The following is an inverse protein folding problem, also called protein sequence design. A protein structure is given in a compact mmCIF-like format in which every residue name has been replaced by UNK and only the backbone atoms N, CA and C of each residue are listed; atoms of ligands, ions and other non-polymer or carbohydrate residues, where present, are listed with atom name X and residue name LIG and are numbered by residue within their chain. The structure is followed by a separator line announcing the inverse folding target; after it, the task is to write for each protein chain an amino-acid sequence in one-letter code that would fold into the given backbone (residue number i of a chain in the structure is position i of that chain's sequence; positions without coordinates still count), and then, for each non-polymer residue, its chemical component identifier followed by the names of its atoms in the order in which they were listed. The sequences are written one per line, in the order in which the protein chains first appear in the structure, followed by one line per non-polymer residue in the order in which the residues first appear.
data_IF_332781560090
#
_entry.id   IF_332781560090
#
_cell.length_a   1.000
_cell.length_b   1.000
_cell.length_c   1.000
_cell.angle_alpha   90.00
_cell.angle_beta   90.00
_cell.angle_gamma   90.00
#
_symmetry.space_group_name_H-M   'P 1'
#
loop_
_entity.id
_entity.type
_entity.pdbx_description
1 polymer ?
#
# COMPACT_ATOMS: atom_id res chain seq x y z
N UNK A 1 -51.24 45.89 -44.35
CA UNK A 1 -51.79 44.33 -43.90
C UNK A 1 -52.60 43.71 -44.30
N UNK A 2 -51.82 43.02 -44.80
CA UNK A 2 -52.43 41.82 -45.39
C UNK A 2 -53.44 40.91 -44.89
N UNK A 3 -54.94 41.05 -45.85
CA UNK A 3 -55.96 40.43 -45.35
C UNK A 3 -56.12 38.77 -44.85
N UNK A 4 -55.75 37.88 -44.18
CA UNK A 4 -55.92 36.34 -44.14
C UNK A 4 -57.10 36.08 -44.78
N UNK A 5 -58.32 36.96 -45.10
CA UNK A 5 -59.70 36.36 -46.00
C UNK A 5 -59.09 36.50 -47.54
N UNK A 6 -58.02 37.48 -47.87
CA UNK A 6 -57.88 38.11 -49.15
C UNK A 6 -56.82 37.11 -49.70
N UNK A 7 -56.14 36.72 -48.83
CA UNK A 7 -55.23 35.53 -49.37
C UNK A 7 -55.51 34.49 -49.70
N UNK A 8 -56.78 33.58 -48.42
CA UNK A 8 -57.43 32.80 -48.99
C UNK A 8 -57.99 32.83 -50.18
N UNK A 9 -58.91 33.77 -50.50
CA UNK A 9 -59.53 33.74 -51.65
C UNK A 9 -58.81 33.73 -53.18
N UNK A 10 -57.54 34.01 -52.83
CA UNK A 10 -56.52 34.22 -54.03
C UNK A 10 -55.83 32.59 -54.33
N UNK A 11 -55.73 32.50 -53.59
CA UNK A 11 -55.38 30.78 -53.41
C UNK A 11 -56.25 29.72 -54.00
N UNK A 12 -57.75 29.77 -53.49
CA UNK A 12 -59.24 29.19 -54.13
C UNK A 12 -59.09 29.68 -55.79
N UNK A 13 -59.29 30.71 -55.89
CA UNK A 13 -58.91 31.19 -57.16
C UNK A 13 -57.80 31.00 -57.92
N UNK A 14 -57.23 30.81 -57.47
CA UNK A 14 -55.64 30.36 -58.40
C UNK A 14 -55.63 28.23 -58.54
N UNK A 15 -55.89 28.03 -57.26
CA UNK A 15 -56.47 26.81 -57.87
C UNK A 15 -57.47 26.16 -58.58
N UNK A 16 -58.46 26.95 -59.03
CA UNK A 16 -59.37 26.96 -60.26
C UNK A 16 -58.90 27.14 -61.58
N UNK A 17 -58.12 28.31 -61.70
CA UNK A 17 -57.53 28.04 -62.79
C UNK A 17 -55.92 27.27 -62.94
N UNK A 18 -55.17 26.48 -62.10
CA UNK A 18 -53.95 25.83 -61.84
C UNK A 18 -54.78 24.69 -62.01
N UNK A 19 -54.26 24.18 -62.62
CA UNK A 19 -55.15 22.30 -61.98
C UNK A 19 -54.09 21.96 -60.84
N UNK A 20 -52.81 22.32 -60.68
CA UNK A 20 -52.20 21.78 -59.01
C UNK A 20 -51.04 22.86 -58.59
N UNK A 21 -51.52 23.68 -57.57
CA UNK A 21 -50.97 23.81 -56.31
C UNK A 21 -50.00 23.00 -55.33
N UNK A 22 -48.72 23.30 -55.40
CA UNK A 22 -47.93 23.04 -54.53
C UNK A 22 -48.02 22.62 -52.83
N UNK A 23 -47.84 21.59 -52.41
CA UNK A 23 -48.59 21.24 -50.47
C UNK A 23 -47.72 22.93 -50.13
N UNK A 24 -48.60 23.64 -48.98
CA UNK A 24 -48.15 24.48 -48.45
C UNK A 24 -48.08 24.17 -47.27
N UNK A 25 -46.68 24.26 -46.77
CA UNK A 25 -46.78 23.05 -44.91
C UNK A 25 -46.30 24.71 -44.36
N UNK A 26 -47.33 25.13 -43.37
CA UNK A 26 -47.48 25.91 -41.90
C UNK A 26 -46.71 25.77 -40.92
N UNK A 27 -46.51 26.96 -40.59
CA UNK A 27 -45.54 26.96 -38.86
C UNK A 27 -45.93 27.99 -38.24
N UNK A 28 -46.99 27.77 -36.92
CA UNK A 28 -47.58 29.12 -36.25
C UNK A 28 -46.87 28.79 -34.95
N UNK A 29 -46.31 30.41 -34.83
CA UNK A 29 -45.47 30.62 -33.68
C UNK A 29 -46.47 31.30 -32.56
N UNK A 30 -46.57 30.71 -31.50
CA UNK A 30 -48.06 31.48 -30.61
C UNK A 30 -47.79 31.28 -29.47
N UNK A 31 -48.06 32.09 -28.06
CA UNK A 31 -47.57 32.37 -27.02
C UNK A 31 -48.88 31.34 -26.17
N UNK A 32 -48.25 30.98 -25.35
CA UNK A 32 -49.06 29.71 -24.47
C UNK A 32 -50.48 29.72 -24.17
N UNK A 33 -51.27 29.03 -24.89
CA UNK A 33 -53.07 29.36 -24.67
C UNK A 33 -53.25 29.84 -25.82
N UNK A 34 -52.31 29.86 -26.66
CA UNK A 34 -53.20 31.19 -27.60
C UNK A 34 -54.15 30.17 -29.20
N UNK A 35 -53.69 28.69 -28.71
CA UNK A 35 -53.69 27.79 -29.69
C UNK A 35 -55.49 28.07 -29.98
N UNK A 36 -55.71 28.51 -31.35
CA UNK A 36 -56.68 28.42 -32.35
C UNK A 36 -57.19 29.80 -32.42
N UNK A 37 -56.68 30.72 -32.51
CA UNK A 37 -56.73 32.29 -32.71
C UNK A 37 -57.01 32.23 -34.09
N UNK A 38 -57.12 33.58 -34.44
CA UNK A 38 -57.49 34.10 -36.11
C UNK A 38 -56.51 33.49 -36.90
N UNK A 39 -55.31 33.80 -36.72
CA UNK A 39 -53.81 32.87 -36.96
C UNK A 39 -53.60 31.82 -37.31
N UNK A 40 -54.19 31.20 -35.91
CA UNK A 40 -53.97 29.54 -36.06
C UNK A 40 -55.10 28.41 -37.19
N UNK A 41 -56.33 29.98 -37.46
CA UNK A 41 -57.25 29.14 -38.19
C UNK A 41 -56.90 29.35 -39.58
N UNK A 42 -56.46 30.35 -40.07
CA UNK A 42 -56.22 30.69 -41.13
C UNK A 42 -54.70 29.73 -41.86
N UNK A 43 -53.67 29.61 -40.98
CA UNK A 43 -52.58 28.69 -41.40
C UNK A 43 -53.02 27.62 -41.71
N UNK A 44 -53.90 26.91 -40.73
CA UNK A 44 -54.65 25.57 -40.94
C UNK A 44 -55.55 25.18 -41.84
N UNK A 45 -55.99 26.32 -42.19
CA UNK A 45 -57.24 26.18 -43.36
C UNK A 45 -56.36 26.15 -44.49
N UNK A 46 -55.28 27.25 -44.98
CA UNK A 46 -54.21 27.29 -45.70
C UNK A 46 -53.60 25.89 -46.35
N UNK A 47 -53.24 25.48 -44.96
CA UNK A 47 -52.16 24.22 -45.38
C UNK A 47 -53.15 23.01 -45.88
N UNK A 48 -54.50 22.69 -45.11
CA UNK A 48 -55.40 21.89 -45.74
C UNK A 48 -56.19 21.92 -47.09
N UNK A 49 -56.21 23.25 -47.87
CA UNK A 49 -56.73 24.11 -48.74
C UNK A 49 -55.58 23.16 -49.58
N UNK A 50 -54.33 23.28 -49.86
CA UNK A 50 -52.99 23.12 -50.43
C UNK A 50 -52.88 21.73 -50.31
N UNK A 51 -53.20 20.91 -49.64
CA UNK A 51 -52.52 19.24 -49.00
C UNK A 51 -51.45 19.34 -48.82
N UNK A 52 -50.70 20.73 -47.75
CA UNK A 52 -49.96 20.44 -47.10
C UNK A 52 -50.21 19.91 -45.64
N UNK A 53 -48.79 20.31 -44.67
CA UNK A 53 -49.08 20.49 -43.35
C UNK A 53 -49.01 21.60 -42.55
N UNK A 54 -50.13 21.30 -41.09
CA UNK A 54 -50.01 22.93 -40.66
C UNK A 54 -49.21 22.16 -39.08
N UNK A 55 -48.65 22.89 -38.59
CA UNK A 55 -47.74 22.37 -37.41
C UNK A 55 -47.61 24.27 -36.46
N UNK A 56 -48.05 23.79 -35.08
CA UNK A 56 -47.65 24.41 -34.00
C UNK A 56 -45.91 24.55 -33.74
N UNK A 57 -45.75 25.85 -33.11
CA UNK A 57 -44.16 25.46 -33.23
C UNK A 57 -44.28 25.43 -31.14
N UNK A 58 -43.39 23.82 -31.21
CA UNK A 58 -43.11 23.96 -29.56
C UNK A 58 -41.66 23.77 -29.51
N UNK A 59 -41.05 25.14 -28.82
CA UNK A 59 -39.36 25.17 -28.41
C UNK A 59 -39.34 23.85 -27.77
N UNK A 60 -40.28 23.09 -27.17
CA UNK A 60 -39.50 22.09 -26.55
C UNK A 60 -39.44 20.73 -26.85
N UNK A 61 -40.52 20.76 -28.41
CA UNK A 61 -40.15 19.72 -28.68
C UNK A 61 -39.34 19.76 -30.55
N UNK A 62 -38.31 19.41 -30.65
CA UNK A 62 -38.06 18.72 -32.01
C UNK A 62 -38.46 17.71 -32.77
N UNK A 63 -38.44 18.15 -34.51
CA UNK A 63 -38.96 17.56 -35.20
C UNK A 63 -37.91 17.15 -36.26
N UNK A 64 -37.66 15.78 -35.83
CA UNK A 64 -36.87 15.18 -36.66
C UNK A 64 -37.11 15.04 -37.82
N UNK A 65 -36.66 15.37 -39.10
CA UNK A 65 -36.85 14.80 -40.97
C UNK A 65 -36.60 13.38 -40.69
N UNK A 66 -37.71 12.34 -40.66
CA UNK A 66 -37.03 11.16 -41.27
C UNK A 66 -36.65 10.81 -42.48
N UNK A 67 -35.33 9.98 -43.54
CA UNK A 67 -35.74 9.84 -44.73
C UNK A 67 -36.72 9.37 -45.28
N UNK A 68 -37.53 8.66 -44.41
CA UNK A 68 -38.87 7.90 -44.72
C UNK A 68 -40.41 8.63 -44.67
N UNK A 69 -40.23 10.32 -44.26
CA UNK A 69 -41.24 11.30 -44.97
C UNK A 69 -41.98 11.30 -43.15
N UNK A 70 -41.72 10.36 -42.32
CA UNK A 70 -42.18 10.38 -40.97
C UNK A 70 -41.28 11.78 -40.16
N UNK A 71 -42.10 12.12 -39.32
CA UNK A 71 -42.13 13.43 -38.67
C UNK A 71 -41.54 12.64 -37.18
N UNK A 72 -40.69 12.27 -36.95
CA UNK A 72 -40.24 11.65 -35.50
C UNK A 72 -40.01 12.54 -34.33
N UNK A 73 -40.96 12.85 -33.21
CA UNK A 73 -41.43 13.63 -32.31
C UNK A 73 -39.83 13.31 -31.21
N UNK A 74 -39.04 14.13 -31.59
CA UNK A 74 -37.96 14.27 -30.32
C UNK A 74 -38.39 15.22 -29.17
N UNK A 75 -38.31 14.16 -27.77
CA UNK A 75 -39.04 15.42 -26.80
C UNK A 75 -37.33 15.58 -25.95
N UNK A 76 -37.02 17.18 -25.58
CA UNK A 76 -36.01 18.01 -25.24
C UNK A 76 -35.60 17.48 -23.93
N UNK A 77 -37.27 18.07 -23.49
CA UNK A 77 -37.49 17.82 -22.06
C UNK A 77 -36.87 16.33 -21.58
N UNK A 78 -37.43 15.36 -21.86
CA UNK A 78 -37.04 13.94 -21.23
C UNK A 78 -35.22 13.71 -21.83
N UNK A 79 -34.68 14.22 -22.18
CA UNK A 79 -33.18 14.19 -22.79
C UNK A 79 -32.06 13.92 -21.47
N UNK A 80 -31.56 12.73 -21.27
CA UNK A 80 -30.75 12.72 -20.36
C UNK A 80 -29.58 13.14 -20.55
N UNK A 81 -29.03 13.88 -19.43
CA UNK A 81 -27.30 15.15 -19.36
C UNK A 81 -26.34 14.81 -20.10
N UNK A 82 -25.85 13.70 -20.34
CA UNK A 82 -25.30 12.91 -20.92
C UNK A 82 -25.63 12.96 -22.57
N UNK A 83 -26.29 12.87 -23.04
CA UNK A 83 -27.29 13.00 -24.63
C UNK A 83 -27.48 14.70 -24.58
N UNK A 84 -28.07 15.44 -23.79
CA UNK A 84 -28.03 16.61 -24.01
C UNK A 84 -26.35 17.04 -24.05
N UNK A 85 -25.60 17.06 -23.02
CA UNK A 85 -24.24 17.41 -23.14
C UNK A 85 -23.70 17.09 -24.94
N UNK A 86 -23.78 16.00 -25.19
CA UNK A 86 -23.06 16.03 -26.62
C UNK A 86 -24.66 16.53 -27.57
N UNK A 87 -25.25 16.59 -27.55
CA UNK A 87 -26.09 17.72 -28.67
C UNK A 87 -25.62 18.39 -28.83
N UNK A 88 -25.58 19.13 -27.48
CA UNK A 88 -24.74 20.98 -27.24
C UNK A 88 -23.51 21.18 -27.80
N UNK A 89 -22.98 20.51 -27.64
CA UNK A 89 -21.53 20.34 -28.08
C UNK A 89 -21.56 19.79 -29.77
N UNK A 90 -22.65 19.21 -30.59
CA UNK A 90 -22.81 19.01 -31.50
C UNK A 90 -23.10 20.07 -32.33
N UNK A 91 -23.61 20.64 -32.04
CA UNK A 91 -24.68 21.99 -32.78
C UNK A 91 -23.61 23.27 -32.56
N UNK A 92 -22.92 23.15 -31.27
CA UNK A 92 -21.85 24.10 -31.00
C UNK A 92 -20.72 23.87 -32.20
N UNK A 93 -20.21 23.00 -32.67
CA UNK A 93 -18.95 22.68 -33.05
C UNK A 93 -19.29 22.40 -35.29
N UNK A 94 -21.05 22.31 -35.40
CA UNK A 94 -21.78 22.54 -36.31
C UNK A 94 -21.84 24.10 -36.79
N UNK A 95 -22.48 24.55 -35.61
CA UNK A 95 -22.23 26.05 -35.74
C UNK A 95 -20.67 26.88 -36.30
N UNK A 96 -19.83 26.36 -35.68
CA UNK A 96 -18.53 26.61 -36.03
C UNK A 96 -18.02 26.67 -37.38
N UNK A 97 -18.14 25.26 -37.60
CA UNK A 97 -17.41 24.75 -38.94
C UNK A 97 -18.51 25.74 -40.00
N UNK A 98 -19.34 25.91 -39.98
CA UNK A 98 -20.23 26.52 -41.20
C UNK A 98 -20.15 27.66 -41.10
N UNK A 99 -19.76 28.36 -40.05
CA UNK A 99 -19.26 29.75 -39.77
C UNK A 99 -17.85 30.03 -40.31
N UNK A 100 -16.93 29.26 -40.00
CA UNK A 100 -15.67 29.05 -40.65
C UNK A 100 -15.60 28.69 -42.18
N UNK A 101 -16.51 27.82 -42.56
CA UNK A 101 -16.57 27.49 -44.34
C UNK A 101 -17.18 28.85 -44.93
N UNK A 102 -18.16 29.35 -44.79
CA UNK A 102 -19.11 30.91 -45.23
C UNK A 102 -17.59 32.00 -45.12
N UNK A 103 -17.11 31.89 -43.93
CA UNK A 103 -15.97 33.30 -44.13
C UNK A 103 -14.85 32.45 -44.94
N UNK A 104 -14.63 31.36 -45.30
CA UNK A 104 -13.39 30.87 -46.03
C UNK A 104 -14.23 30.78 -48.07
N UNK A 105 -15.39 31.34 -47.70
CA UNK A 105 -16.22 30.95 -49.04
C UNK A 105 -16.30 29.14 -49.72
N UNK A 106 -16.60 28.52 -48.79
CA UNK A 106 -16.85 27.48 -49.29
C UNK A 106 -18.17 27.02 -49.11
N UNK A 107 -18.87 26.59 -50.02
CA UNK A 107 -20.71 26.16 -49.70
C UNK A 107 -20.25 24.53 -49.88
N UNK A 108 -20.23 24.31 -48.57
CA UNK A 108 -20.13 22.38 -48.31
C UNK A 108 -21.39 22.32 -48.33
N UNK A 109 -21.67 20.92 -48.39
CA UNK A 109 -23.26 20.43 -48.34
C UNK A 109 -23.26 19.75 -46.67
N UNK A 110 -24.50 20.03 -46.02
CA UNK A 110 -24.46 19.98 -44.64
C UNK A 110 -24.19 18.66 -43.95
N UNK A 111 -24.56 17.62 -44.81
CA UNK A 111 -23.78 15.99 -44.68
C UNK A 111 -22.61 15.52 -44.30
N UNK A 112 -21.76 16.66 -45.17
CA UNK A 112 -20.48 16.48 -45.10
C UNK A 112 -19.91 16.98 -44.09
N UNK A 113 -19.98 18.03 -43.81
CA UNK A 113 -20.11 18.91 -42.28
C UNK A 113 -20.47 18.25 -40.92
N UNK A 114 -21.86 17.55 -40.67
CA UNK A 114 -22.03 16.40 -40.49
C UNK A 114 -20.89 15.19 -40.26
N UNK A 115 -20.88 14.33 -40.74
CA UNK A 115 -19.92 13.42 -40.85
C UNK A 115 -18.50 13.68 -40.25
N UNK A 116 -18.05 14.93 -41.11
CA UNK A 116 -16.64 15.49 -40.01
C UNK A 116 -16.97 15.70 -38.47
N UNK A 117 -17.88 16.39 -38.16
CA UNK A 117 -18.25 16.89 -36.40
C UNK A 117 -18.43 15.33 -35.61
N UNK A 118 -18.90 14.22 -36.78
CA UNK A 118 -19.01 12.71 -36.23
C UNK A 118 -17.40 12.45 -35.68
N UNK A 119 -16.68 12.54 -36.67
CA UNK A 119 -15.08 11.81 -36.81
C UNK A 119 -14.72 12.93 -36.06
N UNK A 120 -14.74 13.97 -35.42
CA UNK A 120 -14.01 14.78 -34.12
C UNK A 120 -14.11 14.10 -33.08
N UNK A 121 -15.60 14.07 -32.75
CA UNK A 121 -16.41 13.74 -31.54
C UNK A 121 -15.68 12.26 -31.25
N UNK A 122 -16.00 11.10 -31.81
CA UNK A 122 -14.97 9.98 -32.40
C UNK A 122 -13.79 10.18 -31.54
N UNK A 123 -12.99 10.99 -32.00
CA UNK A 123 -11.41 11.21 -32.16
C UNK A 123 -11.61 12.05 -30.35
N UNK A 124 -12.28 12.73 -29.96
CA UNK A 124 -12.36 13.37 -28.46
C UNK A 124 -12.43 12.14 -27.36
N UNK A 125 -13.43 11.38 -28.07
CA UNK A 125 -14.07 9.91 -27.00
C UNK A 125 -12.81 9.53 -26.63
N UNK A 126 -12.42 8.93 -27.43
CA UNK A 126 -11.25 8.24 -27.86
C UNK A 126 -9.96 8.60 -26.71
N UNK A 127 -9.80 9.92 -26.78
CA UNK A 127 -9.25 10.66 -26.17
C UNK A 127 -9.43 10.49 -24.41
N UNK A 128 -10.31 11.61 -24.44
CA UNK A 128 -10.99 10.95 -23.08
C UNK A 128 -11.03 10.06 -22.04
N UNK A 129 -11.29 8.31 -22.66
CA UNK A 129 -11.19 7.54 -22.47
C UNK A 129 -9.65 6.92 -21.85
N UNK A 130 -8.26 7.39 -22.71
CA UNK A 130 -7.37 7.29 -22.95
C UNK A 130 -6.59 8.22 -21.99
N UNK A 131 -7.10 9.15 -21.33
CA UNK A 131 -6.87 10.05 -20.50
C UNK A 131 -7.38 9.65 -18.96
N UNK A 132 -8.44 8.93 -19.71
CA UNK A 132 -9.14 8.17 -17.96
C UNK A 132 -8.20 7.26 -17.43
N UNK A 133 -8.05 6.18 -18.42
CA UNK A 133 -6.60 5.07 -18.00
C UNK A 133 -5.87 5.76 -17.53
N UNK A 134 -5.15 6.67 -18.24
CA UNK A 134 -3.71 6.98 -18.03
C UNK A 134 -4.21 7.92 -16.49
N UNK A 135 -4.78 8.38 -15.61
CA UNK A 135 -5.29 9.01 -14.99
C UNK A 135 -4.62 7.75 -13.53
N UNK A 136 -6.18 6.67 -14.22
CA UNK A 136 -6.19 5.32 -13.20
C UNK A 136 -4.86 4.75 -12.65
N UNK A 137 -4.12 4.65 -13.83
CA UNK A 137 -2.59 4.40 -13.92
C UNK A 137 -1.90 5.41 -13.39
N UNK A 138 -1.77 5.90 -13.35
CA UNK A 138 -0.86 7.09 -11.91
C UNK A 138 -1.71 6.96 -10.66
N UNK A 139 -3.07 7.03 -10.71
CA UNK A 139 -2.66 6.66 -9.40
C UNK A 139 -2.37 5.69 -8.41
N UNK A 140 -2.54 4.21 -9.25
CA UNK A 140 -2.34 3.36 -8.90
C UNK A 140 -0.67 3.18 -8.66
N UNK A 141 -0.13 3.71 -9.58
CA UNK A 141 1.69 3.69 -9.49
C UNK A 141 1.81 4.42 -8.20
N UNK A 142 1.02 5.93 -7.92
CA UNK A 142 1.38 6.62 -6.57
C UNK A 142 1.10 5.59 -5.95
N UNK A 143 -0.27 5.17 -5.45
CA UNK A 143 -0.47 4.06 -4.43
C UNK A 143 0.26 3.02 -4.12
N UNK A 144 1.16 2.40 -5.44
CA UNK A 144 2.00 1.40 -5.55
C UNK A 144 3.23 2.03 -4.11
N UNK A 145 3.97 3.01 -5.01
CA UNK A 145 5.23 3.47 -4.45
C UNK A 145 4.72 4.05 -3.45
N UNK A 146 3.39 4.51 -3.06
CA UNK A 146 3.75 4.61 -1.14
C UNK A 146 3.63 3.17 -0.47
N UNK A 147 2.91 2.37 -1.06
CA UNK A 147 2.86 1.27 -0.13
C UNK A 147 4.52 0.59 -0.16
N UNK A 148 5.07 0.63 -1.02
CA UNK A 148 6.83 0.23 -1.51
C UNK A 148 7.19 1.10 0.09
N UNK A 149 7.27 1.98 -0.05
CA UNK A 149 7.92 3.16 1.09
C UNK A 149 7.55 2.42 2.47
N UNK A 150 6.06 2.29 2.48
CA UNK A 150 5.47 2.55 4.07
C UNK A 150 6.14 1.03 4.51
N UNK A 151 5.89 0.39 3.87
CA UNK A 151 6.88 -1.33 3.55
C UNK A 151 8.46 -1.18 3.78
N UNK A 152 9.14 -0.13 3.57
CA UNK A 152 10.23 -0.54 4.10
C UNK A 152 10.55 0.36 5.11
N UNK A 153 9.58 1.19 5.40
CA UNK A 153 9.57 1.94 7.23
C UNK A 153 9.94 1.00 7.77
N UNK A 154 8.29 0.30 7.28
CA UNK A 154 8.18 -0.95 8.32
C UNK A 154 9.45 -2.19 8.87
N UNK A 155 9.73 -2.26 7.65
CA UNK A 155 10.93 -3.10 7.84
C UNK A 155 12.21 -2.86 8.74
N UNK A 156 12.40 -1.02 8.17
CA UNK A 156 13.39 -0.59 9.30
C UNK A 156 12.93 -0.85 10.66
N UNK A 157 12.29 -0.34 10.82
CA UNK A 157 11.49 -0.18 12.85
C UNK A 157 11.41 -1.65 13.02
N UNK A 158 11.28 -2.96 11.66
CA UNK A 158 11.07 -4.27 12.57
C UNK A 158 12.88 -4.70 13.45
N UNK A 159 13.37 -4.21 11.91
CA UNK A 159 14.93 -4.61 12.20
C UNK A 159 15.63 -3.94 13.61
N UNK A 160 15.25 -2.32 13.30
CA UNK A 160 15.77 -1.51 14.54
C UNK A 160 15.40 -2.43 16.14
N UNK A 161 13.91 -2.76 15.94
CA UNK A 161 13.66 -3.61 17.28
C UNK A 161 14.10 -5.08 17.13
N UNK A 162 14.51 -5.26 16.50
CA UNK A 162 14.85 -6.74 16.51
C UNK A 162 16.53 -6.72 17.37
N UNK A 163 17.12 -5.56 16.37
CA UNK A 163 18.72 -5.33 17.11
C UNK A 163 18.85 -5.15 18.54
N UNK A 164 17.65 -4.17 19.18
CA UNK A 164 17.15 -3.60 20.68
C UNK A 164 17.27 -5.00 21.09
N UNK A 165 16.50 -5.60 20.90
CA UNK A 165 16.20 -6.64 21.60
C UNK A 165 16.92 -7.74 22.28
N UNK A 166 17.85 -8.16 20.66
CA UNK A 166 18.80 -8.97 20.47
C UNK A 166 20.23 -8.34 21.55
N UNK A 167 20.74 -7.00 21.30
CA UNK A 167 21.12 -6.58 22.55
C UNK A 167 20.76 -6.67 23.72
N UNK A 168 19.37 -5.90 24.50
CA UNK A 168 19.07 -6.44 25.64
C UNK A 168 19.35 -7.94 26.08
N UNK A 169 18.81 -8.95 25.63
CA UNK A 169 19.27 -10.21 25.76
C UNK A 169 20.56 -10.43 25.77
N UNK A 170 21.41 -10.13 24.80
CA UNK A 170 22.58 -10.22 25.11
C UNK A 170 23.20 -9.69 26.52
N UNK A 171 23.26 -8.89 26.91
CA UNK A 171 23.51 -7.63 28.16
C UNK A 171 22.99 -8.31 29.25
N UNK A 172 21.85 -9.22 29.52
CA UNK A 172 21.33 -9.77 30.41
C UNK A 172 21.97 -11.51 30.33
N UNK A 173 22.49 -11.99 29.55
CA UNK A 173 23.15 -13.07 29.62
C UNK A 173 24.68 -12.71 29.94
N UNK A 174 25.19 -11.68 29.67
CA UNK A 174 26.40 -11.70 30.03
C UNK A 174 26.30 -11.08 31.46
N UNK A 175 25.90 -10.62 31.99
CA UNK A 175 25.46 -10.16 34.08
C UNK A 175 24.77 -11.48 34.45
N UNK A 176 24.20 -12.14 33.55
CA UNK A 176 24.18 -13.79 34.89
C UNK A 176 25.36 -14.46 34.31
N UNK A 177 25.69 -14.44 33.56
CA UNK A 177 27.27 -14.65 33.37
C UNK A 177 28.82 -14.77 34.14
N UNK A 178 28.53 -13.18 34.19
CA UNK A 178 29.76 -12.45 35.15
C UNK A 178 29.12 -12.81 36.37
N UNK A 179 27.99 -13.19 36.72
CA UNK A 179 27.48 -13.26 38.22
C UNK A 179 27.83 -14.76 38.62
N UNK A 180 27.51 -15.62 37.70
CA UNK A 180 28.18 -17.29 37.69
C UNK A 180 29.88 -17.50 37.95
N UNK A 181 30.29 -16.58 37.56
CA UNK A 181 32.00 -16.30 37.12
C UNK A 181 31.83 -16.12 39.01
N UNK A 182 31.94 -14.78 39.25
CA UNK A 182 31.95 -14.30 40.23
C UNK A 182 31.16 -15.87 41.65
N UNK A 183 30.50 -16.12 41.14
CA UNK A 183 30.01 -17.13 41.81
C UNK A 183 31.13 -18.25 42.30
N UNK A 184 31.62 -18.81 41.40
CA UNK A 184 32.78 -19.90 40.99
C UNK A 184 33.94 -19.06 41.34
N UNK A 185 34.29 -18.14 40.94
CA UNK A 185 35.28 -17.83 42.20
C UNK A 185 35.15 -17.88 43.34
N UNK A 186 34.09 -17.45 44.00
CA UNK A 186 34.01 -16.97 45.68
C UNK A 186 34.22 -18.12 46.14
N UNK A 187 33.54 -19.39 45.57
CA UNK A 187 33.09 -20.80 46.14
C UNK A 187 34.70 -21.41 45.54
N UNK A 188 35.67 -21.03 44.57
CA UNK A 188 37.29 -21.41 45.05
C UNK A 188 37.77 -21.13 45.88
N UNK A 189 37.54 -19.53 46.26
CA UNK A 189 38.59 -19.02 47.12
C UNK A 189 37.84 -19.82 48.51
N UNK A 190 36.82 -19.47 48.66
CA UNK A 190 36.41 -20.23 49.97
C UNK A 190 36.82 -21.65 50.16
N UNK A 191 36.91 -22.45 49.17
CA UNK A 191 37.41 -23.91 48.82
C UNK A 191 39.05 -23.90 49.37
N UNK A 192 39.40 -22.69 48.61
CA UNK A 192 41.23 -22.71 48.84
C UNK A 192 41.50 -22.23 50.13
N UNK A 193 41.06 -21.43 51.10
CA UNK A 193 40.82 -21.14 52.40
C UNK A 193 40.90 -22.21 53.25
N UNK A 194 39.77 -23.11 53.28
CA UNK A 194 39.59 -24.14 53.66
C UNK A 194 40.60 -25.47 53.54
N UNK A 195 41.16 -25.36 52.56
CA UNK A 195 42.28 -26.01 52.30
C UNK A 195 43.66 -26.15 52.89
N UNK A 196 44.10 -24.46 52.96
CA UNK A 196 45.35 -23.92 53.84
C UNK A 196 45.07 -24.45 55.19
N UNK A 197 43.82 -24.33 56.03
CA UNK A 197 43.45 -24.49 57.03
C UNK A 197 43.47 -26.43 57.13
N UNK A 198 43.31 -26.89 56.29
CA UNK A 198 43.29 -28.04 56.41
C UNK A 198 44.79 -28.59 56.43
N UNK A 199 45.76 -28.38 55.40
CA UNK A 199 47.12 -28.45 55.40
C UNK A 199 47.38 -27.87 56.74
N UNK A 200 47.66 -26.94 57.09
CA UNK A 200 48.03 -25.80 58.38
C UNK A 200 47.76 -27.05 60.04
N UNK A 201 46.47 -27.90 59.68
CA UNK A 201 46.16 -28.33 61.09
C UNK A 201 46.90 -29.99 60.90
N UNK A 202 46.94 -30.45 59.42
CA UNK A 202 47.42 -31.77 59.44
C UNK A 202 49.26 -31.41 59.21
N UNK A 203 49.76 -30.61 58.97
CA UNK A 203 51.00 -29.95 59.09
C UNK A 203 51.71 -29.97 60.94
N UNK A 204 50.66 -29.70 61.53
CA UNK A 204 50.71 -29.50 63.27
C UNK A 204 50.66 -30.55 64.14
N UNK A 205 49.62 -31.64 63.40
CA UNK A 205 49.47 -32.78 63.82
C UNK A 205 50.38 -33.87 63.48
N UNK A 206 51.14 -33.65 62.16
CA UNK A 206 52.61 -34.38 61.96
C UNK A 206 53.63 -33.80 62.82
N UNK A 207 54.07 -32.89 63.17
CA UNK A 207 55.10 -31.96 63.59
C UNK A 207 55.20 -32.04 65.61
N UNK A 208 53.65 -32.67 66.07
CA UNK A 208 53.08 -33.13 67.10
C UNK A 208 53.62 -34.46 67.53
N UNK A 209 53.30 -35.34 66.38
CA UNK A 209 53.48 -37.00 66.47
C UNK A 209 54.81 -36.99 66.50
N UNK A 210 55.72 -36.03 65.83
CA UNK A 210 57.36 -36.55 65.60
C UNK A 210 57.91 -36.20 66.95
N UNK A 211 57.62 -34.96 67.09
CA UNK A 211 58.18 -34.90 68.84
C UNK A 211 57.97 -35.30 69.80
N UNK A 212 56.72 -36.09 70.01
CA UNK A 212 56.11 -37.36 70.77
C UNK A 212 57.31 -38.59 70.37
N UNK A 213 57.79 -38.54 69.22
CA UNK A 213 59.01 -39.80 69.13
C UNK A 213 57.97 -40.85 68.53
N UNK A 214 57.14 -40.89 68.13
CA UNK A 214 55.98 -42.50 68.10
C UNK A 214 56.27 -42.67 66.08
N UNK A 215 57.01 -41.62 65.61
CA UNK A 215 57.43 -42.34 63.84
C UNK A 215 58.48 -43.04 63.46
N UNK A 216 57.15 -44.81 63.93
CA UNK A 216 57.98 -45.05 63.25
C UNK A 216 58.01 -45.44 61.75
N UNK A 217 58.78 -45.35 61.01
CA UNK A 217 58.97 -45.32 59.10
C UNK A 217 57.59 -45.30 58.79
N UNK A 218 56.85 -46.51 59.06
CA UNK A 218 55.62 -46.93 58.74
C UNK A 218 54.05 -45.94 58.41
N UNK A 219 54.74 -45.26 59.83
CA UNK A 219 53.01 -43.95 60.27
C UNK A 219 53.30 -42.61 58.93
N UNK A 220 54.56 -42.34 58.74
CA UNK A 220 54.65 -41.38 57.26
C UNK A 220 54.45 -41.60 56.06
N UNK A 221 54.38 -43.12 55.53
CA UNK A 221 53.87 -43.48 54.35
C UNK A 221 52.36 -43.11 54.73
N UNK A 222 51.52 -43.89 55.75
CA UNK A 222 50.27 -43.96 55.94
C UNK A 222 49.83 -42.43 55.86
N UNK A 223 50.72 -41.54 55.99
CA UNK A 223 50.06 -40.17 56.76
C UNK A 223 49.88 -39.79 55.18
N UNK A 224 51.18 -39.83 54.60
CA UNK A 224 51.47 -39.04 53.17
C UNK A 224 50.14 -39.68 52.42
N UNK A 225 50.03 -41.23 52.01
CA UNK A 225 48.83 -41.60 51.86
C UNK A 225 47.56 -41.43 51.65
N UNK A 226 47.29 -41.26 53.21
CA UNK A 226 45.96 -40.42 53.65
C UNK A 226 45.74 -39.19 53.08
N UNK A 227 46.85 -37.89 53.15
CA UNK A 227 46.50 -36.15 52.24
C UNK A 227 46.26 -36.91 51.05
N UNK A 228 47.38 -37.48 50.24
CA UNK A 228 46.92 -37.36 49.04
C UNK A 228 45.79 -38.30 48.76
N UNK A 229 45.42 -39.09 49.36
CA UNK A 229 43.66 -39.93 49.17
C UNK A 229 43.07 -38.60 49.43
N UNK A 230 42.99 -38.15 50.41
CA UNK A 230 41.94 -37.19 50.72
C UNK A 230 41.90 -36.13 49.95
N UNK A 231 43.23 -35.21 49.31
CA UNK A 231 43.22 -34.58 48.45
C UNK A 231 42.82 -34.75 47.24
N UNK A 232 43.16 -36.30 46.81
CA UNK A 232 42.58 -36.49 45.54
C UNK A 232 40.80 -36.78 45.20
N UNK A 233 40.25 -37.21 46.49
CA UNK A 233 38.52 -37.06 46.93
C UNK A 233 38.46 -35.59 46.32
N UNK A 234 38.87 -35.18 46.94
CA UNK A 234 38.18 -33.32 47.05
C UNK A 234 38.78 -32.31 46.20
N UNK A 235 40.00 -32.52 45.49
CA UNK A 235 40.40 -32.40 44.27
C UNK A 235 38.84 -33.06 42.54
N UNK A 236 38.95 -34.06 42.97
CA UNK A 236 37.76 -34.40 42.15
C UNK A 236 36.32 -34.38 42.38
N UNK A 237 35.65 -33.72 43.70
CA UNK A 237 34.34 -33.15 44.00
C UNK A 237 34.58 -31.86 43.12
N UNK A 238 35.50 -30.91 43.55
CA UNK A 238 36.00 -29.92 43.14
C UNK A 238 35.75 -29.83 41.38
N UNK A 239 36.56 -30.79 40.69
CA UNK A 239 36.50 -30.44 39.27
C UNK A 239 35.01 -31.00 38.80
N UNK A 240 34.13 -31.95 39.82
CA UNK A 240 33.02 -32.23 39.59
C UNK A 240 31.92 -31.08 39.43
N UNK A 241 32.61 -30.23 40.64
CA UNK A 241 31.71 -28.89 41.03
C UNK A 241 31.70 -27.86 39.66
N UNK A 242 32.59 -27.60 39.45
CA UNK A 242 33.38 -26.30 38.69
C UNK A 242 33.79 -26.59 36.79
N UNK A 243 33.78 -28.04 36.72
CA UNK A 243 34.13 -28.45 35.41
C UNK A 243 36.10 -28.20 34.92
N UNK A 244 36.41 -27.75 35.84
CA UNK A 244 38.16 -27.23 35.48
C UNK A 244 38.94 -28.10 34.78
N UNK A 245 39.91 -27.78 33.89
CA UNK A 245 40.26 -28.41 32.67
C UNK A 245 41.68 -28.90 34.21
N UNK A 246 42.40 -29.97 33.55
CA UNK A 246 42.97 -31.08 34.72
C UNK A 246 44.84 -30.35 34.78
N UNK A 247 45.30 -29.32 33.67
CA UNK A 247 46.08 -29.16 34.09
C UNK A 247 46.65 -28.07 35.17
N UNK A 248 46.00 -27.39 35.49
CA UNK A 248 46.61 -26.35 36.23
C UNK A 248 46.70 -27.21 38.13
N UNK A 249 45.59 -27.89 38.40
CA UNK A 249 45.34 -28.44 39.32
C UNK A 249 46.53 -29.38 39.86
N UNK A 250 46.96 -30.12 38.90
CA UNK A 250 48.16 -31.06 39.00
C UNK A 250 49.42 -30.44 38.97
N UNK A 251 49.71 -29.49 38.82
CA UNK A 251 50.83 -28.50 38.97
C UNK A 251 50.86 -28.00 40.37
N UNK A 252 49.64 -27.73 41.16
CA UNK A 252 49.67 -27.25 41.87
C UNK A 252 49.82 -28.44 42.95
N UNK A 253 49.63 -29.28 42.91
CA UNK A 253 49.87 -31.06 43.80
C UNK A 253 50.75 -31.29 44.04
N UNK A 254 51.62 -31.23 42.57
CA UNK A 254 53.22 -31.47 42.57
C UNK A 254 53.96 -30.55 42.95
N UNK A 255 53.86 -28.95 43.09
CA UNK A 255 54.56 -28.45 44.28
C UNK A 255 54.26 -27.95 45.63
N UNK A 256 53.02 -28.21 45.80
CA UNK A 256 53.12 -28.44 47.28
C UNK A 256 53.71 -30.34 48.14
N UNK A 257 53.93 -30.92 47.28
CA UNK A 257 54.45 -32.18 47.05
C UNK A 257 55.68 -32.42 47.25
N UNK A 258 56.47 -31.06 46.03
CA UNK A 258 58.01 -30.71 46.36
C UNK A 258 58.32 -30.11 48.05
N UNK A 259 57.39 -29.06 48.20
CA UNK A 259 57.80 -28.37 49.60
C UNK A 259 58.05 -28.91 50.59
N UNK A 260 56.87 -29.93 50.69
CA UNK A 260 57.18 -31.37 51.62
C UNK A 260 57.77 -31.86 51.66
N UNK A 261 58.29 -32.77 50.53
CA UNK A 261 59.59 -33.64 50.25
C UNK A 261 61.21 -32.54 50.52
N UNK A 262 61.27 -31.32 50.62
CA UNK A 262 62.38 -30.72 50.14
C UNK A 262 62.89 -30.31 51.90
N UNK A 263 61.49 -30.32 52.71
CA UNK A 263 61.90 -29.42 53.91
C UNK A 263 61.85 -30.71 54.75
N UNK A 264 61.71 -31.80 54.72
CA UNK A 264 61.83 -33.07 55.39
C UNK A 264 63.51 -33.77 54.41
N UNK A 265 63.84 -33.23 53.87
CA UNK A 265 65.39 -33.39 53.42
C UNK A 265 66.47 -32.99 54.19
N UNK A 266 66.24 -31.36 54.46
CA UNK A 266 66.89 -30.69 55.09
C UNK A 266 67.16 -31.15 56.37
N UNK A 267 65.94 -31.43 56.68
CA UNK A 267 65.80 -32.15 58.73
C UNK A 267 66.33 -33.49 58.63
N UNK A 268 66.90 -34.11 57.88
CA UNK A 268 67.56 -35.41 58.22
C UNK A 268 68.99 -35.39 57.69
N UNK A 269 69.98 -34.00 57.20
CA UNK A 269 71.53 -34.01 57.44
C UNK A 269 71.75 -33.18 58.36
N UNK A 270 71.31 -32.31 58.92
CA UNK A 270 71.45 -32.17 60.77
C UNK A 270 71.36 -33.08 61.88
#
# INVERSE_FOLDING_TARGET
MDDPLHTMRYVEEWMRELSTIPPIHTVGFYPAGSDGGVGARFLKELALLTGGSYRVYDPTVHHLYSPTGEAEVYDLASEPESVRSERLWVERELRRIRRENLNLGVFERLEVTIARVQELHRTERLQSESDRKSQRRERMWTDYLKSVEDTKEQNERIKEDTIRRHMEESRRIMEENKGAIKAAQDSYDSAMIEWEKECSRLKAEWEESAREGVIVKRTREELRARILKRFSYRWAELKHRVKLDDEKGTAAVRATLAEVGEEAAGEVEE
#
